data_IF_834373610082
#
_entry.id   IF_834373610082
#
_cell.length_a   1.000
_cell.length_b   1.000
_cell.length_c   1.000
_cell.angle_alpha   90.00
_cell.angle_beta   90.00
_cell.angle_gamma   90.00
#
_symmetry.space_group_name_H-M   'P 1'
#
loop_
_entity.id
_entity.type
_entity.pdbx_description
1 polymer ?
#
# COMPACT_ATOMS: atom_id res chain seq x y z
N UNK A 1 12.24 -15.30 27.92
CA UNK A 1 11.94 -15.65 26.76
C UNK A 1 10.95 -16.96 27.10
N UNK A 2 11.49 -18.23 26.94
CA UNK A 2 11.10 -19.96 26.50
C UNK A 2 9.62 -19.75 27.62
N UNK A 3 9.94 -19.16 28.43
CA UNK A 3 8.62 -19.34 29.42
C UNK A 3 7.38 -18.30 29.19
N UNK A 4 8.05 -17.51 28.84
CA UNK A 4 6.99 -16.00 28.60
C UNK A 4 5.82 -16.76 27.11
N UNK A 5 6.93 -17.18 26.15
CA UNK A 5 6.17 -17.59 25.16
C UNK A 5 5.36 -18.67 25.54
N UNK A 6 5.44 -19.95 26.36
CA UNK A 6 4.72 -20.68 26.94
C UNK A 6 3.26 -20.36 27.65
N UNK A 7 3.32 -19.13 28.60
CA UNK A 7 2.35 -18.85 28.78
C UNK A 7 1.52 -17.78 27.86
N UNK A 8 2.19 -17.41 26.91
CA UNK A 8 1.68 -16.76 25.71
C UNK A 8 0.59 -18.04 25.11
N UNK A 9 1.37 -18.75 24.81
CA UNK A 9 0.54 -20.11 23.85
C UNK A 9 -0.53 -20.57 24.97
N UNK A 10 -0.62 -20.49 26.05
CA UNK A 10 -1.38 -21.44 26.77
C UNK A 10 -2.53 -20.22 26.76
N UNK A 11 -1.88 -18.74 26.78
CA UNK A 11 -3.45 -17.64 26.57
C UNK A 11 -3.83 -17.49 25.54
N UNK A 12 -3.29 -18.08 24.43
CA UNK A 12 -3.82 -18.45 22.68
C UNK A 12 -4.63 -19.41 22.27
N UNK A 13 -4.58 -20.62 23.20
CA UNK A 13 -5.60 -21.33 23.48
C UNK A 13 -6.48 -21.35 23.67
N UNK A 14 -6.49 -20.87 24.99
CA UNK A 14 -7.74 -20.33 25.58
C UNK A 14 -8.73 -19.30 24.96
N UNK A 15 -9.49 -20.57 23.78
CA UNK A 15 -10.98 -19.50 23.29
C UNK A 15 -11.91 -18.78 23.93
N UNK A 16 -11.81 -18.67 25.13
CA UNK A 16 -12.85 -18.09 25.80
C UNK A 16 -12.55 -16.61 26.69
N UNK A 17 -11.19 -16.18 25.76
CA UNK A 17 -10.70 -15.25 26.47
C UNK A 17 -10.28 -14.36 25.05
N UNK A 18 -10.15 -12.92 25.06
CA UNK A 18 -9.49 -11.95 24.13
C UNK A 18 -8.38 -12.14 23.67
N UNK A 19 -7.66 -11.99 22.95
CA UNK A 19 -6.03 -11.79 22.49
C UNK A 19 -5.60 -11.15 23.28
N UNK A 20 -4.42 -11.38 23.59
CA UNK A 20 -3.74 -11.05 24.78
C UNK A 20 -2.59 -10.04 24.22
N UNK A 21 -3.21 -8.92 23.59
CA UNK A 21 -2.37 -8.02 22.63
C UNK A 21 -1.45 -7.58 23.51
N UNK A 22 -1.24 -7.00 24.27
CA UNK A 22 0.23 -6.66 24.77
C UNK A 22 1.16 -7.74 24.49
N UNK A 23 1.10 -8.72 25.26
CA UNK A 23 2.08 -9.69 24.98
C UNK A 23 2.39 -10.40 23.58
N UNK A 24 1.40 -10.07 22.88
CA UNK A 24 1.85 -10.84 21.24
C UNK A 24 2.98 -10.15 21.21
N UNK A 25 3.85 -9.26 21.45
CA UNK A 25 5.18 -8.42 20.79
C UNK A 25 6.44 -9.73 21.45
N UNK A 26 6.09 -10.51 22.18
CA UNK A 26 6.66 -11.91 21.96
C UNK A 26 6.85 -12.71 20.87
N UNK A 27 6.00 -12.48 20.04
CA UNK A 27 6.02 -13.18 19.06
C UNK A 27 6.90 -12.66 17.69
N UNK A 28 7.71 -11.37 17.92
CA UNK A 28 7.98 -11.13 17.40
C UNK A 28 9.86 -11.68 16.78
N UNK A 29 10.11 -11.72 15.44
CA UNK A 29 11.03 -12.09 15.35
C UNK A 29 11.56 -13.29 15.91
N UNK A 30 10.77 -14.75 15.52
CA UNK A 30 10.67 -16.00 16.24
C UNK A 30 12.33 -16.59 15.52
N UNK A 31 13.03 -17.24 16.25
CA UNK A 31 13.91 -17.91 15.66
C UNK A 31 13.39 -19.45 15.09
N UNK A 32 13.79 -20.09 14.72
CA UNK A 32 13.87 -21.69 14.00
C UNK A 32 12.87 -22.45 14.68
N UNK A 33 13.47 -22.77 16.21
CA UNK A 33 13.25 -23.26 17.01
C UNK A 33 11.49 -22.80 18.02
N UNK A 34 11.35 -21.59 18.08
CA UNK A 34 10.43 -20.85 18.55
C UNK A 34 9.39 -20.98 17.34
N UNK A 35 9.75 -20.64 16.54
CA UNK A 35 8.55 -20.73 15.18
C UNK A 35 7.92 -22.48 15.30
N UNK A 36 8.66 -23.88 15.47
CA UNK A 36 8.33 -25.13 15.33
C UNK A 36 7.64 -25.24 16.59
N UNK A 37 7.49 -24.41 17.52
CA UNK A 37 6.75 -24.22 18.65
C UNK A 37 5.57 -23.76 18.51
N UNK A 38 5.31 -22.60 17.63
CA UNK A 38 4.53 -21.77 17.59
C UNK A 38 3.48 -22.19 16.54
N UNK A 39 4.18 -22.88 15.87
CA UNK A 39 3.49 -23.74 14.34
C UNK A 39 2.63 -25.10 14.94
N UNK A 40 3.26 -25.77 16.22
CA UNK A 40 2.44 -26.65 17.06
C UNK A 40 1.38 -25.85 18.21
N UNK A 41 1.18 -24.86 18.19
CA UNK A 41 0.31 -24.01 19.13
C UNK A 41 -0.78 -23.50 17.38
N UNK A 42 -0.32 -23.02 16.46
CA UNK A 42 -1.29 -22.52 15.33
C UNK A 42 -1.81 -23.88 15.37
N UNK A 43 -1.92 -24.74 14.64
CA UNK A 43 -2.26 -25.64 14.44
C UNK A 43 -3.62 -26.16 15.29
N UNK A 44 -3.39 -26.10 16.93
CA UNK A 44 -4.53 -26.28 17.59
C UNK A 44 -5.31 -25.12 17.85
N UNK A 45 -5.31 -24.13 17.04
CA UNK A 45 -6.28 -22.75 17.24
C UNK A 45 -7.50 -23.12 16.23
N UNK A 46 -8.30 -22.79 16.70
CA UNK A 46 -9.77 -22.25 16.14
C UNK A 46 -9.46 -21.71 14.84
N UNK A 47 -9.99 -22.47 13.87
CA UNK A 47 -9.58 -21.16 12.00
C UNK A 47 -10.00 -19.64 12.36
N UNK A 48 -11.10 -19.21 13.43
CA UNK A 48 -11.36 -17.87 13.72
C UNK A 48 -10.43 -17.25 14.75
N UNK A 49 -9.90 -17.92 15.79
CA UNK A 49 -8.76 -17.63 16.51
C UNK A 49 -7.67 -17.15 15.77
N UNK A 50 -7.24 -17.86 14.62
CA UNK A 50 -5.85 -17.80 13.82
C UNK A 50 -6.48 -16.98 13.00
N UNK A 51 -7.22 -16.78 12.41
CA UNK A 51 -7.89 -15.53 11.41
C UNK A 51 -7.40 -14.06 12.17
N UNK A 52 -8.11 -14.01 13.58
CA UNK A 52 -7.89 -13.00 14.55
C UNK A 52 -6.93 -12.92 15.03
N UNK A 53 -5.75 -13.86 15.32
CA UNK A 53 -4.66 -13.30 15.50
C UNK A 53 -3.57 -13.25 14.46
N UNK A 54 -3.85 -13.42 13.23
CA UNK A 54 -3.20 -13.00 12.02
C UNK A 54 -3.02 -11.58 12.00
N UNK A 55 -4.41 -11.16 11.92
CA UNK A 55 -4.78 -9.73 11.63
C UNK A 55 -4.52 -8.86 12.66
N UNK A 56 -4.84 -9.49 13.87
CA UNK A 56 -4.11 -8.23 14.92
C UNK A 56 -2.54 -8.21 15.17
N UNK A 57 -1.34 -9.39 14.36
CA UNK A 57 -0.13 -9.16 14.26
C UNK A 57 0.52 -8.41 12.81
N UNK A 58 -0.71 -8.14 12.04
CA UNK A 58 -0.25 -7.24 10.72
C UNK A 58 -0.75 -5.90 11.40
N UNK A 59 -1.88 -5.64 12.22
CA UNK A 59 -1.94 -4.60 12.67
C UNK A 59 -1.01 -4.16 13.94
N UNK A 60 -0.35 -4.77 14.87
CA UNK A 60 0.57 -4.51 15.14
C UNK A 60 1.89 -3.98 14.82
N UNK A 61 2.14 -4.71 13.45
CA UNK A 61 3.52 -3.93 12.88
C UNK A 61 3.12 -3.07 12.33
N UNK A 62 2.08 -2.73 11.58
CA UNK A 62 1.60 -1.48 11.01
C UNK A 62 1.84 0.00 12.23
N UNK A 63 1.18 -0.64 13.36
CA UNK A 63 1.54 0.42 14.73
C UNK A 63 3.08 0.91 15.04
N UNK A 64 4.04 -0.59 14.77
CA UNK A 64 4.80 -0.73 15.76
C UNK A 64 6.32 -0.97 14.77
N UNK A 65 6.86 -0.64 14.23
CA UNK A 65 7.49 -0.78 13.35
C UNK A 65 8.90 -1.62 13.77
N UNK A 66 9.01 -1.92 14.83
CA UNK A 66 9.90 -2.73 15.71
C UNK A 66 9.78 -3.99 15.80
N UNK A 67 8.34 -4.49 15.62
CA UNK A 67 7.82 -5.44 15.56
C UNK A 67 7.84 -6.35 14.28
N UNK A 68 8.31 -7.52 13.88
CA UNK A 68 8.83 -8.15 13.21
C UNK A 68 7.81 -9.77 12.91
N UNK A 69 6.63 -9.70 12.17
CA UNK A 69 5.89 -11.33 11.82
C UNK A 69 5.98 -11.90 10.82
N UNK A 70 7.48 -11.59 9.96
CA UNK A 70 7.75 -11.93 8.71
C UNK A 70 7.39 -13.85 8.47
N UNK A 71 8.54 -14.16 9.78
CA UNK A 71 8.39 -15.75 9.91
C UNK A 71 7.22 -16.26 10.03
N UNK A 72 6.26 -15.87 11.07
CA UNK A 72 5.09 -16.23 10.85
C UNK A 72 4.20 -16.45 10.15
N UNK A 73 4.06 -15.48 9.01
CA UNK A 73 2.94 -14.91 7.84
C UNK A 73 3.69 -16.03 7.01
N UNK A 74 4.83 -16.15 7.10
CA UNK A 74 5.93 -17.01 6.03
C UNK A 74 5.23 -18.57 6.50
N UNK A 75 5.39 -18.85 7.37
CA UNK A 75 4.69 -20.09 8.10
C UNK A 75 3.78 -20.25 7.77
N UNK A 76 2.31 -19.61 7.46
CA UNK A 76 1.05 -19.87 7.31
C UNK A 76 0.58 -19.27 5.48
N UNK A 77 1.44 -19.28 4.81
CA UNK A 77 1.08 -19.16 3.23
C UNK A 77 0.31 -20.10 2.53
N UNK A 78 0.86 -21.66 2.91
CA UNK A 78 0.33 -22.32 3.28
C UNK A 78 -1.29 -23.30 3.83
N UNK A 79 -1.22 -22.34 4.67
CA UNK A 79 -2.79 -22.36 5.60
C UNK A 79 -3.88 -23.16 4.94
N UNK A 80 -5.01 -24.00 5.25
CA UNK A 80 -5.81 -25.04 4.06
C UNK A 80 -7.12 -23.69 4.14
N UNK A 81 -7.10 -22.88 4.95
CA UNK A 81 -7.84 -21.55 4.84
C UNK A 81 -7.67 -20.28 4.09
N UNK A 82 -7.83 -19.99 2.88
CA UNK A 82 -7.87 -18.76 2.40
C UNK A 82 -7.88 -17.91 2.80
N UNK A 83 -8.56 -17.72 3.79
CA UNK A 83 -8.74 -15.90 4.53
C UNK A 83 -7.01 -15.57 5.56
N UNK A 84 -7.27 -16.88 5.81
CA UNK A 84 -5.20 -16.68 6.40
C UNK A 84 -4.31 -16.74 5.44
N UNK A 85 -3.91 -17.38 4.28
CA UNK A 85 -3.48 -16.78 3.42
C UNK A 85 -3.34 -15.65 2.41
N UNK A 86 -4.85 -15.20 2.55
CA UNK A 86 -5.13 -13.37 2.08
C UNK A 86 -4.56 -12.83 3.01
N UNK A 87 -4.31 -12.85 4.23
CA UNK A 87 -4.04 -12.04 5.13
C UNK A 87 -2.17 -12.32 5.42
N UNK A 88 -1.97 -13.38 5.48
CA UNK A 88 -0.22 -13.78 5.28
C UNK A 88 0.03 -12.91 4.11
N UNK A 89 -0.02 -12.90 2.97
CA UNK A 89 0.38 -12.23 1.86
C UNK A 89 0.17 -10.74 2.06
N UNK A 90 -0.69 -10.26 2.83
CA UNK A 90 -1.34 -8.65 3.24
C UNK A 90 -0.16 -7.96 3.83
N UNK A 91 0.10 -9.21 5.43
CA UNK A 91 0.85 -8.37 6.43
C UNK A 91 2.42 -8.61 5.73
N UNK A 92 3.04 -9.41 4.35
CA UNK A 92 4.16 -9.35 4.28
C UNK A 92 4.39 -8.32 2.95
N UNK A 93 3.08 -7.42 2.80
CA UNK A 93 3.15 -6.20 1.68
C UNK A 93 4.75 -5.43 1.96
N UNK A 94 5.20 -5.11 3.11
CA UNK A 94 6.20 -4.22 3.11
C UNK A 94 7.36 -5.15 3.82
N UNK A 95 7.39 -6.53 2.80
CA UNK A 95 8.48 -6.90 3.32
C UNK A 95 9.36 -6.99 1.87
N UNK A 96 11.06 -6.93 2.00
CA UNK A 96 12.12 -7.13 1.06
C UNK A 96 12.40 -7.97 0.66
N UNK A 97 11.94 -8.95 1.44
CA UNK A 97 12.26 -10.44 1.40
C UNK A 97 12.36 -10.74 -0.17
N UNK A 98 13.88 -11.52 -1.03
CA UNK A 98 14.02 -11.68 -2.49
C UNK A 98 13.18 -12.74 -2.40
N UNK A 99 12.62 -13.33 -1.99
CA UNK A 99 12.05 -14.99 -2.11
C UNK A 99 10.49 -14.71 -2.33
N UNK A 100 9.55 -13.98 -1.83
CA UNK A 100 8.60 -13.31 -1.48
C UNK A 100 7.85 -13.38 -3.14
N UNK A 101 8.95 -12.65 -3.87
CA UNK A 101 8.15 -12.52 -5.55
C UNK A 101 7.55 -13.96 -6.53
N UNK A 102 8.59 -14.67 -5.90
CA UNK A 102 8.55 -16.32 -6.38
C UNK A 102 7.34 -17.10 -5.70
N UNK A 103 7.07 -16.48 -3.89
CA UNK A 103 6.02 -17.58 -3.31
C UNK A 103 4.64 -16.65 -3.91
N UNK A 104 4.60 -15.49 -4.04
CA UNK A 104 3.47 -14.51 -4.34
C UNK A 104 3.25 -14.84 -6.13
N UNK A 105 3.94 -15.21 -6.96
CA UNK A 105 3.86 -15.74 -8.17
C UNK A 105 3.42 -17.29 -8.41
N UNK A 106 3.74 -17.70 -7.58
CA UNK A 106 2.71 -19.47 -7.32
C UNK A 106 1.70 -19.12 -6.59
N UNK A 107 1.31 -18.11 -5.83
CA UNK A 107 0.03 -18.20 -4.89
C UNK A 107 -0.79 -17.59 -6.37
N UNK A 108 -0.34 -16.45 -6.63
CA UNK A 108 -0.81 -16.12 -8.10
C UNK A 108 -1.64 -17.08 -9.24
N UNK A 109 -0.43 -17.71 -9.23
CA UNK A 109 -0.54 -18.67 -10.33
C UNK A 109 -1.52 -19.98 -10.37
N UNK A 110 -1.36 -20.13 -9.21
CA UNK A 110 -1.65 -21.98 -8.35
C UNK A 110 -2.76 -21.86 -7.53
N UNK A 111 -3.26 -20.56 -6.42
CA UNK A 111 -4.00 -21.14 -5.65
C UNK A 111 -5.33 -21.15 -6.27
N UNK A 112 -5.64 -22.47 -5.33
CA UNK A 112 -7.53 -22.85 -5.73
C UNK A 112 -8.14 -21.51 -5.64
N UNK A 113 -8.07 -20.31 -4.68
CA UNK A 113 -8.84 -19.23 -4.09
C UNK A 113 -8.52 -17.82 -4.53
N UNK A 114 -9.71 -17.00 -5.20
CA UNK A 114 -9.85 -15.93 -5.87
C UNK A 114 -9.08 -15.00 -5.01
N UNK A 115 -9.43 -14.91 -3.87
CA UNK A 115 -8.97 -13.73 -2.34
C UNK A 115 -7.77 -13.89 -2.79
N UNK A 116 -7.14 -14.91 -2.42
CA UNK A 116 -5.77 -15.60 -2.54
C UNK A 116 -4.53 -14.91 -3.58
N UNK A 117 -5.49 -15.22 -4.47
CA UNK A 117 -4.81 -14.72 -5.98
C UNK A 117 -4.51 -13.11 -6.07
N UNK A 118 -5.73 -12.73 -5.80
CA UNK A 118 -6.30 -10.99 -6.01
C UNK A 118 -4.93 -10.32 -4.88
N UNK A 119 -4.99 -11.31 -3.95
CA UNK A 119 -4.10 -10.47 -2.87
C UNK A 119 -2.59 -10.43 -3.16
N UNK A 120 -2.16 -11.95 -3.61
CA UNK A 120 -1.00 -11.86 -4.46
C UNK A 120 -0.71 -11.11 -5.44
N UNK A 121 -1.57 -10.58 -6.57
CA UNK A 121 -1.68 -10.09 -7.69
C UNK A 121 -1.12 -8.43 -7.05
N UNK A 122 -1.86 -7.71 -5.71
CA UNK A 122 -1.91 -6.96 -4.75
C UNK A 122 0.05 -6.46 -4.68
N UNK A 123 0.05 -7.59 -3.94
CA UNK A 123 1.33 -7.33 -3.52
C UNK A 123 2.63 -7.67 -3.81
N UNK A 124 2.51 -8.54 -5.40
CA UNK A 124 3.39 -8.55 -6.56
C UNK A 124 3.84 -6.85 -7.18
N UNK A 125 2.66 -6.02 -7.27
CA UNK A 125 2.79 -4.47 -7.40
C UNK A 125 3.87 -3.78 -6.70
N UNK A 126 4.11 -4.11 -5.70
CA UNK A 126 5.51 -3.69 -4.73
C UNK A 126 6.87 -3.69 -5.62
N UNK A 127 6.57 -5.01 -5.97
CA UNK A 127 8.10 -5.77 -6.57
C UNK A 127 8.49 -5.27 -7.81
N UNK A 128 7.09 -5.30 -8.33
CA UNK A 128 7.05 -4.29 -9.91
C UNK A 128 8.19 -3.01 -9.30
N UNK A 129 7.47 -1.95 -8.56
CA UNK A 129 8.15 -0.92 -8.28
C UNK A 129 9.48 -1.18 -7.62
N UNK A 130 9.66 -1.90 -6.49
CA UNK A 130 11.28 -1.84 -6.30
C UNK A 130 12.12 -2.02 -7.68
N UNK A 131 11.45 -2.98 -8.77
CA UNK A 131 12.72 -3.47 -10.14
C UNK A 131 12.85 -2.15 -10.76
N UNK A 132 11.69 -1.38 -10.97
CA UNK A 132 11.55 -0.19 -11.86
C UNK A 132 12.58 0.91 -11.13
N UNK A 133 13.00 0.66 -9.72
CA UNK A 133 13.48 1.91 -9.29
C UNK A 133 15.10 1.28 -9.29
N UNK A 134 15.30 -0.14 -9.13
CA UNK A 134 16.68 -0.15 -9.10
C UNK A 134 17.06 -0.63 -10.79
N UNK A 135 17.82 -0.31 -11.18
CA UNK A 135 18.32 -0.39 -12.36
C UNK A 135 18.83 -1.91 -12.79
N UNK A 136 18.99 -2.69 -12.20
CA UNK A 136 19.74 -3.95 -12.21
C UNK A 136 19.03 -4.81 -12.43
N UNK A 137 17.74 -5.26 -11.78
CA UNK A 137 17.00 -6.36 -11.97
C UNK A 137 15.77 -7.07 -12.60
N UNK A 138 15.80 -6.17 -14.28
CA UNK A 138 14.84 -5.84 -15.03
C UNK A 138 14.44 -7.43 -15.34
N UNK A 139 15.00 -8.43 -15.09
CA UNK A 139 14.51 -9.94 -15.61
C UNK A 139 13.07 -10.37 -14.82
N UNK A 140 13.13 -9.92 -13.03
CA UNK A 140 12.19 -10.40 -12.57
C UNK A 140 10.87 -9.53 -12.42
N UNK A 141 11.34 -8.40 -12.63
CA UNK A 141 9.98 -7.42 -13.25
C UNK A 141 9.42 -7.86 -14.59
N UNK A 142 10.15 -8.21 -15.23
CA UNK A 142 9.43 -8.88 -16.54
C UNK A 142 8.79 -9.72 -16.23
N UNK A 143 8.96 -11.05 -15.86
CA UNK A 143 8.61 -12.23 -15.34
C UNK A 143 6.83 -12.06 -14.62
N UNK A 144 6.84 -11.16 -13.28
CA UNK A 144 5.98 -10.88 -12.63
C UNK A 144 5.15 -9.51 -13.68
N UNK A 145 5.30 -8.94 -14.39
CA UNK A 145 4.19 -8.34 -15.73
C UNK A 145 4.03 -8.94 -15.83
N UNK A 146 4.33 -10.07 -17.02
CA UNK A 146 4.02 -11.07 -17.91
C UNK A 146 3.11 -11.92 -17.48
N UNK A 147 3.57 -12.73 -16.01
CA UNK A 147 2.20 -13.26 -15.34
C UNK A 147 1.19 -12.14 -14.78
N UNK A 148 0.80 -11.30 -14.59
CA UNK A 148 -0.32 -10.28 -14.25
C UNK A 148 -1.07 -10.19 -15.84
N UNK A 149 -0.12 -9.91 -16.86
CA UNK A 149 -0.84 -9.91 -18.55
C UNK A 149 -1.38 -11.09 -18.59
N UNK A 150 -0.64 -11.63 -18.70
CA UNK A 150 -1.38 -13.51 -18.75
C UNK A 150 -2.37 -13.52 -18.37
N UNK A 151 -2.26 -13.48 -16.53
CA UNK A 151 -3.71 -13.53 -15.76
C UNK A 151 -4.90 -12.75 -16.69
N UNK A 152 -4.73 -11.62 -16.92
CA UNK A 152 -5.65 -10.64 -17.29
C UNK A 152 -6.41 -11.26 -18.47
N UNK A 153 -5.84 -11.49 -19.53
CA UNK A 153 -5.88 -12.28 -20.89
C UNK A 153 -6.38 -13.17 -20.76
N UNK A 154 -6.40 -14.53 -19.92
CA UNK A 154 -6.96 -15.96 -19.25
C UNK A 154 -8.41 -15.61 -18.84
N UNK A 155 -8.72 -14.72 -18.94
CA UNK A 155 -10.04 -14.38 -18.50
C UNK A 155 -10.26 -14.47 -16.95
N UNK A 156 -9.33 -13.34 -16.13
CA UNK A 156 -9.59 -13.60 -14.84
C UNK A 156 -11.25 -13.43 -14.02
N UNK A 157 -11.40 -12.93 -13.06
CA UNK A 157 -12.44 -12.45 -12.41
C UNK A 157 -12.45 -11.48 -12.55
N UNK A 158 -13.58 -10.74 -12.52
CA UNK A 158 -13.55 -8.90 -11.98
C UNK A 158 -12.76 -8.39 -11.00
N UNK A 159 -12.31 -9.60 -9.85
CA UNK A 159 -11.93 -9.35 -8.55
C UNK A 159 -10.09 -9.46 -8.49
N UNK A 160 -9.77 -10.21 -9.46
CA UNK A 160 -8.67 -10.40 -9.93
C UNK A 160 -7.87 -10.00 -11.20
N UNK A 161 -8.88 -9.31 -12.20
CA UNK A 161 -8.19 -8.50 -13.02
C UNK A 161 -8.18 -7.28 -12.27
N UNK A 162 -8.92 -6.26 -11.30
CA UNK A 162 -8.54 -5.08 -10.80
C UNK A 162 -7.34 -5.26 -10.21
N UNK A 163 -7.19 -6.25 -9.63
CA UNK A 163 -5.83 -6.85 -8.42
C UNK A 163 -5.04 -6.51 -9.48
N UNK A 164 -4.77 -7.37 -10.35
CA UNK A 164 -3.62 -7.12 -11.55
C UNK A 164 -3.45 -5.99 -12.72
N UNK A 165 -4.58 -4.92 -12.83
CA UNK A 165 -4.18 -3.87 -13.17
C UNK A 165 -4.07 -2.52 -12.40
N UNK A 166 -4.35 -2.68 -10.89
CA UNK A 166 -3.58 -1.51 -9.94
C UNK A 166 -2.46 -1.95 -10.37
N UNK A 167 -1.70 -3.42 -10.09
CA UNK A 167 -0.09 -3.26 -9.75
C UNK A 167 0.46 -3.31 -11.34
N UNK A 168 0.03 -3.30 -12.20
CA UNK A 168 0.66 -3.11 -14.00
C UNK A 168 0.60 -1.47 -13.78
N UNK A 169 -0.22 -0.67 -12.80
CA UNK A 169 -0.06 0.89 -13.07
C UNK A 169 1.86 0.88 -12.21
N UNK A 170 2.61 0.14 -11.74
CA UNK A 170 3.96 0.32 -11.73
C UNK A 170 4.87 0.61 -12.32
N UNK A 171 4.25 -0.11 -13.62
CA UNK A 171 5.26 -0.74 -14.94
C UNK A 171 5.71 0.09 -15.62
N UNK A 172 6.49 0.94 -16.36
CA UNK A 172 6.90 1.29 -17.32
C UNK A 172 6.87 0.47 -18.55
N UNK A 173 6.36 0.03 -18.72
CA UNK A 173 5.89 -1.52 -20.20
C UNK A 173 4.31 -0.82 -20.95
N UNK A 174 5.10 -0.93 -22.18
CA UNK A 174 4.13 -0.15 -23.20
C UNK A 174 2.50 -1.33 -23.25
N UNK A 175 2.82 -2.35 -22.58
CA UNK A 175 1.72 -3.51 -22.46
C UNK A 175 0.77 -3.07 -21.34
N UNK A 176 1.16 -2.57 -20.02
CA UNK A 176 0.77 -1.97 -19.18
C UNK A 176 -0.31 -1.32 -18.72
N UNK A 177 0.39 -0.29 -19.69
CA UNK A 177 -0.44 1.29 -20.43
C UNK A 177 -1.79 1.07 -21.43
N UNK A 178 -1.68 -0.14 -22.32
CA UNK A 178 -2.68 -0.55 -23.00
C UNK A 178 -3.80 -0.82 -22.24
N UNK A 179 -3.26 -1.77 -21.17
CA UNK A 179 -4.58 -2.44 -20.26
C UNK A 179 -5.02 -1.78 -19.45
N UNK A 180 -4.19 -0.89 -19.21
CA UNK A 180 -4.89 0.47 -17.93
C UNK A 180 -5.54 1.15 -18.96
N UNK A 181 -5.38 1.81 -19.93
CA UNK A 181 -6.18 2.47 -20.58
C UNK A 181 -7.73 1.76 -21.38
N UNK A 182 -7.81 0.22 -21.75
CA UNK A 182 -8.81 -0.39 -21.81
C UNK A 182 -9.60 -0.61 -20.40
N UNK A 183 -9.30 -1.13 -19.07
CA UNK A 183 -9.86 -0.86 -17.89
C UNK A 183 -10.38 0.74 -17.51
N UNK A 184 -9.68 1.67 -17.89
CA UNK A 184 -10.39 2.75 -17.64
C UNK A 184 -11.43 3.33 -18.68
N UNK A 185 -11.35 2.65 -20.11
CA UNK A 185 -12.53 2.28 -21.15
C UNK A 185 -13.85 1.62 -20.91
N UNK A 186 -13.74 0.89 -19.71
CA UNK A 186 -14.83 -0.29 -18.93
C UNK A 186 -16.03 0.39 -18.72
N UNK A 187 -17.66 -0.44 -18.96
CA UNK A 187 -18.61 0.05 -18.44
C UNK A 187 -18.96 -0.31 -16.80
N UNK A 188 -17.78 -1.06 -16.27
CA UNK A 188 -17.03 -1.33 -14.48
C UNK A 188 -16.80 -0.44 -13.85
N UNK A 189 -17.47 0.43 -13.15
CA UNK A 189 -16.86 1.60 -12.42
C UNK A 189 -15.80 1.07 -11.35
N UNK A 190 -16.10 -0.20 -10.62
CA UNK A 190 -14.43 -1.03 -10.02
C UNK A 190 -13.77 -1.11 -10.93
N UNK A 191 -13.78 -1.21 -12.01
CA UNK A 191 -12.75 -1.51 -12.88
C UNK A 191 -11.82 0.16 -13.39
N UNK A 192 -12.93 0.88 -13.29
CA UNK A 192 -12.62 2.31 -13.75
C UNK A 192 -11.62 2.76 -12.50
N UNK A 193 -11.98 2.78 -11.51
CA UNK A 193 -11.67 2.67 -10.19
C UNK A 193 -10.02 2.44 -10.24
N UNK A 194 -10.21 1.04 -10.91
CA UNK A 194 -8.65 0.30 -10.57
C UNK A 194 -7.69 1.21 -11.48
N UNK A 195 -8.29 1.41 -12.58
CA UNK A 195 -7.57 2.21 -13.72
C UNK A 195 -6.84 3.61 -13.15
N UNK A 196 -8.05 4.11 -12.34
CA UNK A 196 -7.28 5.59 -11.67
C UNK A 196 -6.35 5.10 -10.66
N UNK A 197 -6.09 4.01 -10.33
CA UNK A 197 -5.39 3.97 -9.37
C UNK A 197 -3.83 3.43 -9.52
N UNK A 198 -3.67 3.31 -11.07
CA UNK A 198 -3.03 2.47 -11.75
C UNK A 198 -2.17 3.70 -12.37
N UNK A 199 -3.76 4.34 -12.68
CA UNK A 199 -2.71 5.92 -13.70
C UNK A 199 -1.75 6.69 -12.49
N UNK A 200 -2.91 6.90 -11.21
CA UNK A 200 -1.68 7.34 -10.13
C UNK A 200 -0.04 6.71 -10.04
N UNK A 201 -0.44 5.46 -9.78
CA UNK A 201 1.01 4.56 -9.64
C UNK A 201 1.94 4.55 -10.75
N UNK A 202 1.75 4.93 -11.75
CA UNK A 202 2.25 5.12 -13.10
C UNK A 202 3.92 6.11 -13.12
N UNK A 203 3.39 7.11 -12.19
CA UNK A 203 4.56 8.12 -12.49
C UNK A 203 4.26 8.61 -14.07
N UNK A 204 3.65 8.36 -15.05
CA UNK A 204 3.22 8.70 -16.05
C UNK A 204 2.27 9.89 -16.48
N UNK A 205 2.75 10.96 -16.73
CA UNK A 205 2.02 12.29 -16.85
C UNK A 205 0.72 12.14 -18.19
N UNK A 206 0.98 10.99 -18.87
CA UNK A 206 0.45 10.87 -19.91
C UNK A 206 -1.33 10.91 -19.89
N UNK A 207 -1.80 10.45 -18.92
CA UNK A 207 -2.88 10.57 -18.04
C UNK A 207 -3.62 11.26 -17.32
N UNK A 208 -3.08 12.74 -17.48
CA UNK A 208 -3.52 13.59 -17.52
C UNK A 208 -4.48 13.88 -17.39
N UNK A 209 -5.08 14.18 -18.48
CA UNK A 209 -6.51 14.13 -19.40
C UNK A 209 -7.54 13.80 -18.82
N UNK A 210 -7.36 12.15 -18.34
CA UNK A 210 -8.16 11.34 -17.97
C UNK A 210 -8.79 11.66 -16.41
N UNK A 211 -7.40 11.74 -15.58
CA UNK A 211 -7.49 12.11 -14.35
C UNK A 211 -7.94 13.52 -14.00
N UNK A 212 -7.74 14.46 -14.84
CA UNK A 212 -8.64 15.37 -14.23
C UNK A 212 -9.85 15.92 -14.92
N UNK A 213 -10.61 14.83 -16.20
CA UNK A 213 -11.91 14.63 -16.78
C UNK A 213 -12.32 13.85 -15.03
N UNK A 214 -11.97 12.83 -14.51
CA UNK A 214 -12.88 12.33 -13.69
C UNK A 214 -12.78 12.67 -12.36
N UNK A 215 -12.46 14.07 -11.77
CA UNK A 215 -12.41 14.93 -10.65
C UNK A 215 -13.56 15.47 -10.85
N UNK A 216 -14.40 15.62 -11.53
CA UNK A 216 -15.98 15.79 -12.16
C UNK A 216 -16.79 15.07 -12.03
N UNK A 217 -16.42 13.69 -12.04
CA UNK A 217 -17.62 12.42 -12.30
C UNK A 217 -18.84 12.34 -11.46
N UNK A 218 -19.85 11.91 -11.69
CA UNK A 218 -20.58 11.56 -10.87
C UNK A 218 -20.82 11.03 -9.53
N UNK A 219 -20.16 9.64 -9.58
CA UNK A 219 -19.43 8.64 -8.38
C UNK A 219 -18.24 9.38 -7.85
N UNK A 220 -18.60 9.52 -6.26
CA UNK A 220 -17.38 9.95 -5.26
C UNK A 220 -16.51 9.05 -5.60
N UNK A 221 -16.59 7.61 -5.54
CA UNK A 221 -15.60 7.06 -5.76
C UNK A 221 -14.43 7.01 -6.81
N UNK A 222 -15.08 7.75 -7.93
CA UNK A 222 -14.39 8.17 -9.07
C UNK A 222 -13.33 9.34 -9.03
N UNK A 223 -14.19 10.35 -8.53
CA UNK A 223 -13.87 11.64 -7.95
C UNK A 223 -12.68 11.52 -6.94
N UNK A 224 -12.64 10.34 -5.91
CA UNK A 224 -12.13 10.27 -4.82
C UNK A 224 -10.38 10.09 -5.38
N UNK A 225 -10.61 8.67 -6.41
CA UNK A 225 -9.67 8.02 -7.08
C UNK A 225 -8.58 8.90 -8.02
N UNK A 226 -9.52 9.68 -8.77
CA UNK A 226 -9.12 10.59 -9.46
C UNK A 226 -8.09 11.78 -9.11
N UNK A 227 -8.68 12.34 -7.69
CA UNK A 227 -7.98 12.85 -6.32
C UNK A 227 -7.15 12.75 -6.08
N UNK A 228 -7.01 11.45 -5.76
CA UNK A 228 -5.69 10.54 -5.58
C UNK A 228 -5.01 10.53 -6.57
N UNK A 229 -4.92 10.34 -7.77
CA UNK A 229 -4.06 10.14 -9.23
C UNK A 229 -3.66 11.10 -9.29
N UNK A 230 -4.09 12.73 -8.95
CA UNK A 230 -3.80 13.76 -9.23
C UNK A 230 -2.96 14.19 -8.21
N UNK A 231 -2.88 14.01 -6.75
CA UNK A 231 -1.82 14.25 -6.09
C UNK A 231 -0.24 13.49 -6.54
N UNK A 232 -0.65 12.25 -6.48
CA UNK A 232 0.39 11.02 -6.51
C UNK A 232 1.16 11.68 -8.31
N UNK A 233 0.77 11.80 -9.06
CA UNK A 233 1.54 12.88 -10.39
C UNK A 233 1.69 13.97 -10.21
N UNK A 234 1.56 14.91 -8.67
CA UNK A 234 1.91 16.22 -9.06
C UNK A 234 1.44 17.15 -9.59
N UNK A 235 0.01 16.86 -10.09
CA UNK A 235 -1.04 17.92 -11.39
C UNK A 235 -0.90 19.06 -11.06
N UNK A 236 0.01 20.15 -10.91
CA UNK A 236 -0.12 20.96 -10.50
C UNK A 236 -1.20 21.72 -10.96
N UNK A 237 -1.89 22.06 -12.57
CA UNK A 237 -3.11 21.94 -12.85
C UNK A 237 -4.34 21.67 -12.50
N UNK A 238 -4.29 20.09 -11.74
CA UNK A 238 -5.45 19.87 -10.92
C UNK A 238 -5.96 21.03 -9.77
N UNK A 239 -4.86 21.69 -8.80
CA UNK A 239 -5.07 22.50 -7.98
C UNK A 239 -6.68 22.91 -7.60
N UNK A 240 -6.91 23.67 -8.76
CA UNK A 240 -8.21 24.69 -8.17
C UNK A 240 -9.54 23.51 -8.63
N UNK A 241 -9.18 22.62 -9.14
CA UNK A 241 -10.45 21.47 -8.86
C UNK A 241 -10.44 20.53 -8.19
N UNK A 242 -9.08 20.44 -6.96
CA UNK A 242 -8.96 19.77 -5.90
C UNK A 242 -9.50 20.74 -4.80
N UNK A 243 -9.56 22.37 -5.26
CA UNK A 243 -10.18 23.10 -4.33
C UNK A 243 -11.91 22.69 -4.23
N UNK A 244 -12.08 22.97 -5.07
CA UNK A 244 -13.48 22.31 -5.56
C UNK A 244 -14.25 21.00 -4.38
N UNK A 245 -13.31 20.15 -4.52
CA UNK A 245 -13.39 18.98 -4.37
C UNK A 245 -13.58 19.27 -2.17
N UNK A 246 -13.06 20.07 -2.19
CA UNK A 246 -13.09 20.53 -0.70
C UNK A 246 -14.66 20.88 0.06
N UNK A 247 -15.53 21.13 -0.93
CA UNK A 247 -16.51 21.47 -0.88
C UNK A 247 -17.78 19.82 -0.98
N UNK A 248 -17.06 19.09 -1.42
CA UNK A 248 -17.87 17.76 -1.46
C UNK A 248 -18.61 17.26 -0.84
N UNK A 249 -19.87 16.48 -1.00
CA UNK A 249 -20.76 15.82 -0.24
C UNK A 249 -20.17 14.83 0.37
N UNK A 250 -18.74 14.28 0.07
CA UNK A 250 -18.43 12.90 0.23
C UNK A 250 -16.74 13.22 1.62
N UNK A 251 -17.22 12.85 2.55
CA UNK A 251 -16.05 13.07 3.59
C UNK A 251 -14.96 12.67 2.82
N UNK A 252 -14.86 11.08 2.32
CA UNK A 252 -13.78 10.48 1.48
C UNK A 252 -13.01 11.69 0.62
N UNK A 253 -13.87 11.81 -0.04
CA UNK A 253 -13.64 13.03 -1.57
C UNK A 253 -12.94 14.15 -0.57
N UNK A 254 -13.21 15.03 0.28
CA UNK A 254 -12.70 15.98 0.92
C UNK A 254 -11.28 15.40 1.45
N UNK A 255 -11.29 14.65 2.38
CA UNK A 255 -10.18 13.95 2.92
C UNK A 255 -8.98 13.52 1.69
N UNK A 256 -8.72 13.20 0.75
CA UNK A 256 -8.16 12.97 -0.18
C UNK A 256 -8.34 14.01 -1.13
N UNK A 257 -8.90 15.51 -1.33
CA UNK A 257 -8.22 16.39 -1.77
C UNK A 257 -7.91 17.22 -1.30
N UNK A 258 -7.57 17.13 0.01
CA UNK A 258 -6.64 17.66 1.49
C UNK A 258 -5.66 16.95 1.21
N UNK A 259 -5.22 15.90 1.14
CA UNK A 259 -3.82 15.32 0.64
C UNK A 259 -3.16 15.58 0.13
N UNK A 260 -4.41 15.39 -1.56
CA UNK A 260 -3.54 15.56 -2.73
C UNK A 260 -2.98 17.04 -2.97
N UNK A 261 -3.61 18.13 -2.09
CA UNK A 261 -3.27 19.48 -2.48
C UNK A 261 -2.31 19.72 -1.65
N UNK A 262 -1.91 18.56 -0.45
CA UNK A 262 -0.77 18.76 0.80
C UNK A 262 0.62 18.15 -0.25
N UNK A 263 0.65 17.34 -1.22
CA UNK A 263 1.50 16.27 -2.11
C UNK A 263 1.62 17.70 -3.32
N UNK A 264 0.74 18.73 -3.46
CA UNK A 264 0.98 19.92 -4.89
C UNK A 264 1.57 20.78 -4.71
N UNK A 265 1.84 21.11 -3.07
CA UNK A 265 2.09 22.61 -2.92
C UNK A 265 1.33 23.86 -3.66
N UNK A 266 2.35 24.71 -3.49
CA UNK A 266 2.40 26.31 -3.79
C UNK A 266 0.86 26.80 -3.16
N UNK A 267 0.58 27.97 -3.53
CA UNK A 267 0.33 29.26 -2.42
C UNK A 267 -1.53 28.91 -3.10
N UNK A 268 -1.71 28.03 -3.68
CA UNK A 268 -3.31 28.09 -3.86
C UNK A 268 -3.76 27.18 -3.07
N UNK A 269 -2.64 25.38 -3.06
CA UNK A 269 -3.17 24.43 -2.53
C UNK A 269 -2.96 25.21 -0.80
N UNK A 270 -1.75 25.79 -0.09
CA UNK A 270 -1.52 26.36 1.08
C UNK A 270 -2.59 27.19 1.83
N UNK A 271 -3.12 28.11 0.80
CA UNK A 271 -4.04 28.91 1.49
C UNK A 271 -5.82 27.88 1.11
N UNK A 272 -6.12 27.26 0.65
CA UNK A 272 -7.57 26.37 0.97
C UNK A 272 -7.18 25.64 2.08
N UNK A 273 -5.98 24.92 2.22
CA UNK A 273 -6.01 23.93 3.63
C UNK A 273 -5.57 24.98 4.48
N UNK A 274 -4.92 25.96 4.91
CA UNK A 274 -5.59 27.20 5.34
C UNK A 274 -6.75 27.73 6.22
N UNK A 275 -8.03 27.56 5.04
CA UNK A 275 -9.00 27.82 5.33
C UNK A 275 -9.95 26.50 5.99
N UNK A 276 -9.39 25.51 5.71
CA UNK A 276 -10.18 23.96 6.04
C UNK A 276 -9.34 24.13 7.77
N UNK A 277 -8.58 24.24 7.84
CA UNK A 277 -7.85 24.40 9.40
C UNK A 277 -8.75 25.26 10.03
N UNK A 278 -9.13 26.53 9.42
CA UNK A 278 -9.48 27.62 10.77
C UNK A 278 -11.48 27.49 10.63
N UNK A 279 -11.85 26.82 9.59
CA UNK A 279 -13.29 27.00 9.57
C UNK A 279 -13.80 25.34 8.73
N UNK A 280 -13.49 24.45 9.11
CA UNK A 280 -14.32 23.11 9.09
C UNK A 280 -14.93 22.89 10.10
N UNK A 281 -15.89 21.99 10.30
CA UNK A 281 -16.59 21.83 11.43
C UNK A 281 -15.93 20.37 12.25
N UNK A 282 -15.64 19.92 11.67
CA UNK A 282 -15.03 18.06 11.66
C UNK A 282 -13.75 18.13 12.28
N UNK A 283 -13.45 17.75 13.75
CA UNK A 283 -12.21 17.55 13.71
C UNK A 283 -11.23 16.88 13.11
N UNK A 284 -11.43 15.59 12.29
CA UNK A 284 -10.80 14.78 11.69
C UNK A 284 -10.27 15.64 10.15
N UNK A 285 -11.54 16.33 9.82
CA UNK A 285 -10.89 16.70 8.72
C UNK A 285 -10.14 18.29 8.62
N UNK A 286 -10.07 18.44 9.73
CA UNK A 286 -8.71 19.62 10.77
C UNK A 286 -7.96 18.94 11.14
N UNK A 287 -7.54 17.98 11.53
CA UNK A 287 -6.32 16.98 11.82
C UNK A 287 -5.61 16.97 10.23
N UNK A 288 -6.75 16.37 9.42
CA UNK A 288 -5.72 15.91 7.61
C UNK A 288 -5.28 17.43 7.34
N UNK A 289 -5.90 18.54 7.39
CA UNK A 289 -5.42 19.41 6.97
C UNK A 289 -4.14 20.42 7.54
N UNK A 290 -3.92 19.59 9.13
CA UNK A 290 -2.73 19.84 9.90
C UNK A 290 -1.74 19.05 8.88
N UNK A 291 -2.02 17.84 9.16
CA UNK A 291 -0.94 17.00 8.52
C UNK A 291 -0.26 17.34 7.23
N UNK A 292 -1.70 17.62 6.18
CA UNK A 292 -1.07 18.03 4.72
C UNK A 292 -0.24 19.75 4.78
N UNK A 293 -0.37 20.15 5.56
CA UNK A 293 0.49 21.71 6.09
C UNK A 293 1.52 21.66 6.86
N UNK A 294 1.60 20.37 7.43
CA UNK A 294 3.22 19.94 8.07
C UNK A 294 4.13 19.40 6.96
N UNK A 295 3.20 18.69 6.22
CA UNK A 295 4.23 17.97 4.88
C UNK A 295 4.44 19.29 3.69
N UNK A 296 3.44 20.43 3.58
CA UNK A 296 4.14 21.48 2.81
C UNK A 296 5.36 21.64 3.44
N UNK A 297 4.84 21.97 4.31
CA UNK A 297 6.25 22.85 5.51
C UNK A 297 7.55 22.08 5.09
N UNK A 298 7.59 20.59 5.99
CA UNK A 298 8.87 20.16 4.91
C UNK A 298 9.32 19.99 3.95
N UNK A 299 8.40 19.73 2.67
CA UNK A 299 8.84 20.24 1.38
C UNK A 299 9.56 21.43 1.15
N UNK A 300 8.98 22.35 1.04
CA UNK A 300 9.30 23.85 1.65
C UNK A 300 10.66 24.18 2.28
N UNK A 301 11.03 23.42 3.28
CA UNK A 301 11.96 23.28 3.97
C UNK A 301 13.03 23.02 4.02
N UNK A 302 13.22 21.75 3.23
CA UNK A 302 14.37 21.34 2.19
C UNK A 302 15.55 21.40 1.74
N UNK A 303 15.45 22.65 0.72
CA UNK A 303 16.32 23.18 0.14
C UNK A 303 17.24 23.86 1.12
N UNK A 304 17.05 24.04 2.31
CA UNK A 304 18.22 24.38 3.44
C UNK A 304 19.26 23.36 3.99
N UNK A 305 18.75 22.12 4.13
CA UNK A 305 19.16 21.16 4.33
C UNK A 305 20.16 20.06 3.35
N UNK A 306 20.27 20.37 1.96
CA UNK A 306 20.95 19.47 1.02
C UNK A 306 22.36 20.53 0.83
N UNK A 307 22.34 21.63 2.24
CA UNK A 307 24.08 22.95 1.83
C UNK A 307 24.73 22.66 2.85
N UNK A 308 25.21 21.34 3.11
CA UNK A 308 25.96 21.19 3.97
C UNK A 308 27.20 20.75 2.72
N UNK A 309 28.10 21.56 2.58
CA UNK A 309 28.85 21.54 1.93
C UNK A 309 29.96 21.16 3.22
N UNK A 310 30.24 20.02 2.85
CA UNK A 310 31.89 19.34 3.30
C UNK A 310 32.91 20.28 2.97
N UNK A 311 32.87 21.08 3.62
CA UNK A 311 34.08 21.80 3.22
C UNK A 311 35.67 21.33 3.21
N UNK A 312 36.07 20.59 2.35
CA UNK A 312 37.61 19.80 2.09
C UNK A 312 38.68 20.82 2.05
N UNK A 313 38.64 22.09 2.93
CA UNK A 313 40.04 22.42 3.27
C UNK A 313 40.37 22.17 4.87
N UNK A 314 40.44 20.92 4.91
CA UNK A 314 41.68 21.02 5.66
C UNK A 314 42.94 19.51 5.45
N UNK A 315 43.43 19.85 4.28
CA UNK A 315 44.78 19.96 3.87
C UNK A 315 45.22 21.11 3.44
N UNK A 316 46.47 21.65 4.30
CA UNK A 316 48.02 22.23 4.42
C UNK A 316 47.64 22.75 5.74
N UNK A 317 48.82 22.13 6.62
CA UNK A 317 49.62 22.99 7.58
C UNK A 317 50.10 21.09 8.10
N UNK A 318 51.16 21.55 7.39
CA UNK A 318 52.50 20.88 8.24
C UNK A 318 53.48 20.86 7.28
N UNK A 319 54.34 22.19 8.32
CA UNK A 319 55.62 22.34 8.77
C UNK A 319 55.72 21.72 9.69
#
# INVERSE_FOLDING_TARGET
MDQELDELFSLLMDEEQLLPIEELSALSDLDTRQLDRFSSCWQSLSPQRRRTLLATLGQQADEHVELLFDSINCLVLDDPDPTIRKIAIGNLWESTDPSFPAAFLTALNEDSSIIVRSAAADALGRFVLLTELEDDSLTESDQIVDDLLRTIRDGASSELHRACVKSLGFSSREEAQVIIADAYLSEDEDLVQSALIAMGRSANPVWRPEILQELLHPSPLIRAEAARAAGELELHDAAQSLVELLEDVSNEVIHIAIWSLGQLGGDVARTALLNIQASAPDPETVKKADEALEHLAFLEGTPDLLIYDFDDSAEDAVD
#
